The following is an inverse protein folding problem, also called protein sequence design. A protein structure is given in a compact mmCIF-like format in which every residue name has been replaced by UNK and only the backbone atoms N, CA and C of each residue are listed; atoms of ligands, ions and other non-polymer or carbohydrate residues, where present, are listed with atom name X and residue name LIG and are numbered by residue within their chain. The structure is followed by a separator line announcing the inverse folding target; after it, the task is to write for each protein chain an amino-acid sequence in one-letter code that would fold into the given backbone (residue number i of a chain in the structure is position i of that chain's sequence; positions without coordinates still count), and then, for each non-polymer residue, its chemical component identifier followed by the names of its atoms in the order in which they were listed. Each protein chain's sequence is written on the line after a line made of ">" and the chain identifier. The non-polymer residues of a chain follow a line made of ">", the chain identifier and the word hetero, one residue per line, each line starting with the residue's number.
data_IF_429303637166
#
_entry.id   IF_429303637166
#
_cell.length_a   1.000
_cell.length_b   1.000
_cell.length_c   1.000
_cell.angle_alpha   90.00
_cell.angle_beta   90.00
_cell.angle_gamma   90.00
#
_symmetry.space_group_name_H-M   'P 1'
#
loop_
_entity.id
_entity.type
_entity.pdbx_description
1 polymer ?
#
# COMPACT_ATOMS: atom_id res chain seq x y z
N UNK A 1 5.77 7.08 -4.14
CA UNK A 1 6.29 5.07 -4.33
C UNK A 1 5.96 4.16 -3.53
N UNK A 2 6.23 4.85 -2.28
CA UNK A 2 6.14 4.36 -0.98
C UNK A 2 5.30 2.97 -1.23
N UNK A 3 3.91 3.23 -1.56
CA UNK A 3 3.09 2.00 -1.53
C UNK A 3 3.34 1.02 -1.88
N UNK A 4 4.31 0.94 -2.52
CA UNK A 4 4.56 -0.90 -3.49
C UNK A 4 5.69 -1.41 -2.52
N UNK A 5 6.16 -0.54 -1.86
CA UNK A 5 7.35 -1.43 -0.11
C UNK A 5 6.14 -1.93 -0.03
N UNK A 6 5.34 -1.90 0.63
CA UNK A 6 4.75 -3.13 1.51
C UNK A 6 4.17 -4.44 0.74
N UNK A 7 3.43 -4.77 -0.47
CA UNK A 7 3.84 -5.29 -1.13
C UNK A 7 4.94 -6.46 -1.53
N UNK A 8 5.83 -5.34 -2.09
CA UNK A 8 7.18 -6.19 -1.91
C UNK A 8 8.01 -7.23 -0.41
N UNK A 9 7.65 -6.10 0.26
CA UNK A 9 8.62 -6.74 1.66
C UNK A 9 7.91 -7.92 2.08
N UNK A 10 6.74 -7.50 1.88
CA UNK A 10 5.67 -9.09 2.41
C UNK A 10 6.21 -10.35 1.55
N UNK A 11 6.47 -10.18 0.35
CA UNK A 11 6.95 -11.17 -0.60
C UNK A 11 8.05 -11.54 -0.49
N UNK A 12 8.93 -10.86 -0.02
CA UNK A 12 10.55 -11.45 0.56
C UNK A 12 10.68 -12.19 1.46
N UNK A 13 9.83 -11.50 2.67
CA UNK A 13 9.45 -12.27 3.81
C UNK A 13 8.66 -13.46 3.83
N UNK A 14 7.80 -13.76 2.78
CA UNK A 14 6.86 -14.77 2.66
C UNK A 14 7.12 -15.77 1.45
N UNK A 15 7.87 -15.30 0.67
CA UNK A 15 8.43 -16.05 -0.53
C UNK A 15 7.56 -16.88 -1.70
N UNK A 16 7.58 -16.91 -2.77
CA UNK A 16 6.50 -17.58 -3.21
C UNK A 16 5.78 -18.28 -3.45
N UNK A 17 6.12 -18.86 -2.54
CA UNK A 17 5.38 -20.20 -2.07
C UNK A 17 3.70 -19.83 -1.26
N UNK A 18 3.86 -18.97 -0.83
CA UNK A 18 2.40 -18.50 0.40
C UNK A 18 1.98 -17.03 -0.76
N UNK A 19 2.94 -16.21 -1.43
CA UNK A 19 2.36 -15.16 -2.37
C UNK A 19 2.65 -15.26 -4.00
N UNK A 20 1.94 -16.33 -4.41
CA UNK A 20 2.57 -16.60 -6.00
C UNK A 20 2.54 -15.13 -6.18
N UNK A 21 3.63 -15.08 -7.99
CA UNK A 21 4.19 -13.90 -8.43
C UNK A 21 2.99 -13.11 -8.85
N UNK A 22 1.81 -13.87 -9.21
CA UNK A 22 0.82 -13.57 -9.92
C UNK A 22 0.03 -12.38 -8.71
N UNK A 23 -0.02 -12.87 -7.60
CA UNK A 23 -0.59 -11.73 -6.60
C UNK A 23 -0.08 -11.25 -6.13
N UNK A 24 1.38 -11.42 -5.96
CA UNK A 24 2.42 -9.78 -5.67
C UNK A 24 2.14 -8.68 -6.74
N UNK A 25 1.60 -9.00 -7.89
CA UNK A 25 1.60 -8.18 -9.15
C UNK A 25 0.55 -7.61 -8.65
N UNK A 26 -0.81 -8.33 -8.63
CA UNK A 26 -1.89 -7.47 -8.08
C UNK A 26 -1.77 -6.62 -6.70
N UNK A 27 -1.40 -7.12 -6.10
CA UNK A 27 -1.20 -6.51 -4.72
C UNK A 27 0.00 -4.79 -4.79
N UNK A 28 1.12 -5.07 -5.57
CA UNK A 28 1.58 -3.91 -6.28
C UNK A 28 1.07 -3.21 -6.92
N UNK A 29 -0.21 -3.57 -7.92
CA UNK A 29 -1.33 -2.84 -8.68
C UNK A 29 -2.34 -2.12 -7.42
N UNK A 30 -2.56 -2.69 -6.74
CA UNK A 30 -3.76 -2.45 -5.48
C UNK A 30 -3.16 -1.92 -4.82
N UNK A 31 -1.77 -1.72 -4.39
CA UNK A 31 -1.23 -0.54 -3.05
C UNK A 31 -1.26 0.57 -3.75
N UNK A 32 -1.30 1.11 -5.28
CA UNK A 32 -1.51 2.01 -6.21
C UNK A 32 -2.59 2.59 -6.31
N UNK A 33 -3.47 1.33 -6.34
CA UNK A 33 -4.90 1.82 -7.26
C UNK A 33 -5.84 3.11 -6.31
N UNK A 34 -5.83 3.40 -5.10
CA UNK A 34 -6.07 4.17 -4.51
C UNK A 34 -6.20 5.86 -4.93
N UNK A 35 -4.76 6.45 -5.55
CA UNK A 35 -4.31 7.02 -6.36
C UNK A 35 -4.94 7.27 -8.10
N UNK A 36 -5.70 6.94 -8.10
CA UNK A 36 -6.37 6.78 -9.38
C UNK A 36 -7.77 7.47 -9.09
N UNK A 37 -7.74 8.02 -7.68
CA UNK A 37 -8.83 8.57 -7.60
C UNK A 37 -8.61 10.63 -8.31
N UNK A 38 -7.24 10.73 -8.28
CA UNK A 38 -6.96 11.88 -8.96
C UNK A 38 -7.58 12.26 -10.24
N UNK A 39 -7.96 11.32 -11.14
CA UNK A 39 -8.92 11.72 -12.27
C UNK A 39 -10.28 12.18 -12.27
N UNK A 40 -10.43 11.77 -10.53
CA UNK A 40 -11.52 12.51 -10.48
C UNK A 40 -11.62 14.00 -10.62
N UNK A 41 -10.41 15.15 -10.93
CA UNK A 41 -10.59 16.78 -10.70
C UNK A 41 -10.88 16.70 -12.09
N UNK A 42 -10.43 15.48 -13.14
CA UNK A 42 -10.54 15.88 -14.58
C UNK A 42 -12.32 16.32 -14.87
N UNK A 43 -13.25 15.40 -13.76
CA UNK A 43 -14.81 15.69 -13.85
C UNK A 43 -15.09 16.78 -12.78
N UNK A 44 -14.27 17.25 -11.86
CA UNK A 44 -14.49 18.73 -11.33
C UNK A 44 -15.20 18.12 -10.33
N UNK A 45 -14.40 16.96 -9.54
CA UNK A 45 -15.31 16.85 -8.44
C UNK A 45 -13.70 17.31 -7.24
N UNK A 46 -14.23 18.33 -6.48
CA UNK A 46 -13.00 18.58 -5.41
C UNK A 46 -12.32 18.01 -4.54
N UNK A 47 -10.92 18.44 -4.50
CA UNK A 47 -10.16 17.18 -3.37
C UNK A 47 -11.06 17.23 -1.96
N UNK A 48 -11.79 18.32 -1.47
CA UNK A 48 -12.15 18.07 -0.06
C UNK A 48 -13.30 16.93 -0.58
N UNK A 49 -14.13 16.71 -1.48
CA UNK A 49 -15.37 15.95 -1.55
C UNK A 49 -14.43 14.53 -0.71
N UNK A 50 -16.07 13.98 -0.58
CA UNK A 50 -15.73 12.63 0.08
C UNK A 50 -15.14 11.12 -1.73
N UNK A 51 -15.57 11.91 -2.17
CA UNK A 51 -15.01 11.24 -3.71
C UNK A 51 -13.70 11.85 -4.59
N UNK A 52 -13.29 12.80 -3.17
CA UNK A 52 -11.72 13.42 -4.24
C UNK A 52 -10.87 12.88 -3.77
N UNK A 53 -9.94 13.06 -3.91
CA UNK A 53 -8.62 12.51 -3.75
C UNK A 53 -8.04 12.25 -1.93
N UNK A 54 -7.66 11.11 -1.82
CA UNK A 54 -7.75 10.92 -0.27
C UNK A 54 -9.17 10.13 0.22
N UNK A 55 -10.16 10.66 -0.41
CA UNK A 55 -11.16 10.52 0.36
C UNK A 55 -11.82 8.39 0.17
N UNK A 56 -12.76 7.97 -0.28
CA UNK A 56 -13.67 6.78 -0.37
C UNK A 56 -12.12 5.85 -0.51
N UNK A 57 -11.37 6.26 -1.87
CA UNK A 57 -10.57 4.68 -2.52
C UNK A 57 -9.49 4.37 -1.57
N UNK A 58 -9.40 5.79 -0.27
CA UNK A 58 -8.37 5.59 0.92
C UNK A 58 -9.00 5.07 2.32
N UNK A 59 -10.14 4.46 1.90
CA UNK A 59 -10.79 3.79 3.00
C UNK A 59 -10.54 2.89 3.44
N UNK A 60 -11.27 2.12 4.54
CA UNK A 60 -10.82 0.64 5.35
C UNK A 60 -12.04 -0.20 4.55
N UNK A 61 -13.11 0.15 3.72
CA UNK A 61 -14.50 -0.32 3.57
C UNK A 61 -13.98 -0.55 1.72
N UNK A 62 -13.06 0.54 1.18
CA UNK A 62 -12.75 0.47 -0.29
C UNK A 62 -11.91 -0.89 -0.24
N UNK A 63 -10.75 -0.95 0.58
CA UNK A 63 -10.07 -1.60 0.64
C UNK A 63 -10.41 -3.15 1.29
N UNK A 64 -11.57 -3.70 2.09
CA UNK A 64 -11.72 -4.81 2.27
C UNK A 64 -13.11 -5.06 1.18
N UNK A 65 -13.97 -4.31 0.32
CA UNK A 65 -14.69 -4.96 -0.46
C UNK A 65 -14.10 -4.96 -1.47
N UNK A 66 -12.98 -4.58 -2.59
CA UNK A 66 -12.33 -4.51 -3.39
C UNK A 66 -11.49 -6.02 -3.40
N UNK A 67 -10.75 -6.39 -1.58
CA UNK A 67 -9.72 -7.62 -1.53
C UNK A 67 -11.44 -8.46 -1.76
N UNK A 68 -12.17 -8.12 -1.10
CA UNK A 68 -13.33 -9.67 -0.89
C UNK A 68 -13.42 -9.71 -2.54
N UNK A 69 -13.79 -8.58 -3.62
CA UNK A 69 -14.07 -9.10 -4.85
C UNK A 69 -12.87 -9.59 -5.93
N UNK A 70 -11.48 -9.33 -5.28
CA UNK A 70 -10.81 -9.75 -5.79
C UNK A 70 -10.56 -11.05 -5.14
N UNK A 71 -11.10 -11.86 -4.30
CA UNK A 71 -11.42 -13.13 -4.07
C UNK A 71 -11.96 -14.16 -5.05
N UNK A 72 -12.45 -13.86 -6.06
CA UNK A 72 -13.62 -14.49 -6.81
C UNK A 72 -12.27 -14.84 -8.07
N UNK A 73 -11.40 -14.39 -8.41
CA UNK A 73 -10.12 -15.06 -9.22
C UNK A 73 -8.80 -15.69 -7.99
N UNK A 74 -9.41 -16.28 -7.12
CA UNK A 74 -8.53 -16.82 -6.23
C UNK A 74 -7.18 -18.11 -7.17
N UNK A 75 -8.31 -18.60 -7.86
CA UNK A 75 -8.17 -19.57 -8.60
C UNK A 75 -7.22 -19.37 -9.71
N UNK A 76 -7.21 -18.76 -10.43
CA UNK A 76 -6.05 -17.75 -11.66
C UNK A 76 -5.29 -17.08 -10.54
N UNK A 77 -5.16 -16.89 -9.60
CA UNK A 77 -3.73 -15.89 -8.47
C UNK A 77 -2.99 -17.43 -7.75
N UNK A 78 -3.76 -18.26 -8.44
CA UNK A 78 -3.43 -19.66 -7.72
C UNK A 78 -2.69 -19.60 -6.28
N UNK A 79 -3.22 -19.05 -5.45
CA UNK A 79 -3.01 -18.94 -4.02
C UNK A 79 -4.42 -19.26 -3.00
N UNK A 80 -4.66 -19.35 -1.91
CA UNK A 80 -5.39 -19.24 -0.93
C UNK A 80 -6.47 -18.58 -0.81
N UNK A 81 -7.82 -18.59 -0.79
CA UNK A 81 -8.48 -17.45 -0.56
C UNK A 81 -8.72 -16.29 0.08
N UNK A 82 -7.63 -16.68 1.78
CA UNK A 82 -7.37 -15.81 2.87
C UNK A 82 -5.94 -15.34 2.55
N UNK A 83 -5.37 -15.75 1.93
CA UNK A 83 -4.05 -14.91 1.39
C UNK A 83 -3.80 -14.19 0.41
N UNK A 84 -5.22 -14.65 -0.60
CA UNK A 84 -5.90 -13.50 -1.47
C UNK A 84 -6.40 -12.34 -0.86
N UNK A 85 -7.50 -12.39 0.18
CA UNK A 85 -8.38 -11.45 1.01
C UNK A 85 -7.02 -10.52 1.79
N UNK A 86 -5.95 -11.15 2.67
CA UNK A 86 -5.34 -10.58 4.18
C UNK A 86 -4.13 -9.86 2.85
N UNK A 87 -4.02 -10.91 1.64
CA UNK A 87 -2.36 -9.62 1.08
C UNK A 87 -3.33 -8.73 0.33
N UNK A 88 -3.66 -8.55 -0.67
CA UNK A 88 -4.67 -7.45 -0.98
C UNK A 88 -5.62 -6.26 0.09
N UNK A 89 -5.52 -6.71 1.03
CA UNK A 89 -6.18 -6.02 1.99
C UNK A 89 -5.38 -5.20 2.53
N UNK A 90 -4.36 -5.76 2.87
CA UNK A 90 -3.05 -4.54 3.56
C UNK A 90 -2.61 -4.38 2.74
N UNK A 91 -2.35 -4.57 1.83
CA UNK A 91 -1.72 -4.01 0.35
C UNK A 91 -2.24 -2.47 0.19
N UNK A 92 -3.90 -2.58 -0.02
CA UNK A 92 -4.73 -1.42 -0.44
C UNK A 92 -4.64 -0.10 0.92
N UNK A 93 -4.86 -0.90 2.24
CA UNK A 93 -5.25 -0.23 3.07
C UNK A 93 -3.98 0.68 3.86
N UNK A 94 -2.56 -0.15 3.96
CA UNK A 94 -1.64 0.54 3.56
C UNK A 94 -1.13 1.49 2.96
N UNK A 95 -2.02 2.13 1.73
CA UNK A 95 -1.69 3.11 0.82
C UNK A 95 -2.23 4.70 1.78
N UNK A 96 -3.43 4.42 2.37
CA UNK A 96 -4.15 5.24 3.28
C UNK A 96 -3.17 5.48 4.53
N UNK A 97 -2.76 4.53 5.18
CA UNK A 97 -1.97 4.31 6.23
C UNK A 97 -0.83 5.21 5.50
N UNK A 98 -0.32 4.61 5.03
CA UNK A 98 1.46 5.42 4.42
C UNK A 98 0.80 7.43 4.12
N UNK A 99 -0.14 7.39 3.82
CA UNK A 99 -0.61 9.03 3.11
C UNK A 99 -1.01 9.53 4.61
N UNK A 100 -1.89 8.87 5.41
CA UNK A 100 -1.88 9.69 6.18
C UNK A 100 -0.46 10.20 7.62
N UNK A 101 0.75 9.32 7.27
CA UNK A 101 2.16 9.59 7.51
C UNK A 101 2.72 10.86 7.16
N UNK A 102 2.15 11.30 5.74
CA UNK A 102 2.71 12.44 4.76
C UNK A 102 2.42 13.86 5.58
N UNK A 103 3.45 14.69 5.89
CA UNK A 103 3.76 15.96 6.05
C UNK A 103 2.34 16.89 5.17
N UNK A 104 1.48 16.93 4.40
CA UNK A 104 0.30 17.27 3.89
C UNK A 104 -0.49 17.06 3.02
N UNK A 105 -1.20 18.11 2.18
CA UNK A 105 -2.22 17.09 1.59
C UNK A 105 -3.43 17.42 2.79
N UNK A 106 -4.30 16.69 2.05
CA UNK A 106 -5.92 16.45 3.17
C UNK A 106 -5.45 15.18 4.10
N UNK A 107 -5.94 15.28 5.12
CA UNK A 107 -5.84 13.95 5.44
C UNK A 107 -7.03 12.28 5.03
N UNK A 108 -6.63 11.53 5.62
CA UNK A 108 -7.35 10.11 4.85
C UNK A 108 -8.89 9.97 5.56
N UNK A 109 -9.20 9.84 4.37
CA UNK A 109 -11.21 9.47 4.57
C UNK A 109 -11.22 7.88 5.44
N UNK A 110 -10.31 7.26 6.47
CA UNK A 110 -10.34 5.91 6.75
C UNK A 110 -12.33 5.49 6.93
N UNK A 111 -12.71 6.06 7.02
CA UNK A 111 -14.17 5.97 8.14
C UNK A 111 -15.46 6.44 6.72
N UNK A 112 -14.89 6.62 5.72
CA UNK A 112 -16.09 7.15 4.42
C UNK A 112 -16.63 6.06 4.13
N UNK A 113 -17.71 5.32 3.64
CA UNK A 113 -18.59 7.06 3.72
C UNK A 113 -19.31 7.35 5.28
N UNK A 114 -19.39 6.31 6.16
CA UNK A 114 -19.61 6.67 7.52
C UNK A 114 -19.18 7.85 8.49
N UNK A 115 -18.36 8.34 7.79
CA UNK A 115 -17.84 9.59 8.25
C UNK A 115 -16.76 10.15 6.93
N UNK A 116 -16.91 11.67 7.38
CA UNK A 116 -16.36 12.53 6.00
C UNK A 116 -15.38 13.10 7.18
N UNK A 117 -14.77 12.79 8.21
CA UNK A 117 -13.59 13.01 8.53
C UNK A 117 -12.13 12.84 8.00
N UNK A 118 -11.32 13.43 8.29
CA UNK A 118 -10.11 13.52 7.32
C UNK A 118 -8.59 13.25 8.44
N UNK A 119 -7.93 12.10 8.59
CA UNK A 119 -7.55 11.94 9.07
C UNK A 119 -5.79 11.93 9.02
N UNK A 120 -4.76 12.53 10.31
CA UNK A 120 -3.69 12.42 9.68
C UNK A 120 -3.10 12.07 11.09
N UNK A 121 -2.09 11.40 11.51
CA UNK A 121 -0.66 10.47 12.45
C UNK A 121 0.06 11.60 12.98
N UNK A 122 0.25 12.00 13.99
CA UNK A 122 1.05 12.37 14.71
C UNK A 122 2.44 12.55 14.11
N UNK A 123 2.73 11.37 14.03
CA UNK A 123 4.17 11.47 13.53
C UNK A 123 4.15 10.82 11.76
N UNK A 124 4.36 12.17 11.27
CA UNK A 124 4.49 12.18 9.67
C UNK A 124 5.81 12.54 9.08
N UNK A 125 6.56 11.06 9.26
CA UNK A 125 8.14 11.54 9.02
C UNK A 125 8.33 11.19 7.14
N UNK A 126 7.09 11.02 6.24
CA UNK A 126 7.00 11.05 5.36
C UNK A 126 6.80 12.38 4.57
N UNK A 127 7.78 12.69 3.45
CA UNK A 127 7.62 13.94 3.37
C UNK A 127 6.39 14.53 1.60
N UNK A 128 5.35 15.01 1.83
CA UNK A 128 4.43 14.43 0.97
C UNK A 128 4.71 14.97 -0.79
N UNK A 129 4.28 14.25 -1.45
CA UNK A 129 4.11 14.33 -2.78
C UNK A 129 3.51 15.26 -3.40
N UNK A 130 4.32 15.93 -4.30
CA UNK A 130 3.25 16.97 -4.88
C UNK A 130 2.37 16.33 -5.96
N UNK A 131 1.11 17.04 -6.32
CA UNK A 131 -0.08 16.20 -6.83
C UNK A 131 0.95 16.09 -8.92
N UNK A 132 0.84 15.42 -9.54
CA UNK A 132 1.31 15.47 -10.61
C UNK A 132 2.99 15.32 -11.42
N UNK A 133 3.46 14.55 -11.96
CA UNK A 133 4.61 14.21 -12.52
C UNK A 133 5.77 15.48 -12.44
N UNK A 134 4.84 16.98 -13.23
CA UNK A 134 6.11 18.01 -13.52
C UNK A 134 6.37 18.75 -12.30
N UNK A 135 5.75 18.18 -11.19
CA UNK A 135 6.30 18.96 -9.31
C UNK A 135 7.15 17.94 -9.23
N UNK A 136 6.87 16.93 -9.91
CA UNK A 136 7.51 15.08 -8.72
C UNK A 136 8.97 15.80 -9.42
N UNK A 137 9.06 16.04 -10.57
CA UNK A 137 10.35 16.14 -11.34
C UNK A 137 11.32 17.04 -10.34
N UNK A 138 11.50 17.95 -9.62
CA UNK A 138 12.33 19.20 -8.94
C UNK A 138 12.77 18.45 -8.01
N UNK A 139 13.36 19.40 -7.51
CA UNK A 139 14.21 19.03 -6.18
C UNK A 139 13.27 18.73 -4.83
N UNK A 140 12.34 19.32 -5.04
CA UNK A 140 10.90 18.54 -3.97
C UNK A 140 10.77 17.25 -3.99
N UNK A 141 10.72 16.50 -5.54
CA UNK A 141 10.72 15.36 -5.52
C UNK A 141 11.62 14.27 -5.26
N UNK A 142 13.45 14.75 -5.11
CA UNK A 142 14.60 13.82 -4.30
C UNK A 142 14.22 13.96 -2.79
N UNK A 143 13.21 14.85 -2.48
CA UNK A 143 12.83 14.98 -0.96
C UNK A 143 12.23 13.93 -0.28
N UNK A 144 11.14 14.14 -1.12
CA UNK A 144 10.21 12.83 -1.15
C UNK A 144 10.67 11.71 -1.11
N UNK A 145 11.85 11.09 -2.21
CA UNK A 145 12.15 9.75 -2.80
C UNK A 145 12.93 9.51 -0.81
N UNK A 146 14.09 10.33 -0.65
CA UNK A 146 14.70 10.29 0.09
C UNK A 146 14.15 9.94 1.51
N UNK A 147 12.92 10.79 1.33
CA UNK A 147 12.09 10.68 3.09
C UNK A 147 11.26 9.26 3.01
N UNK A 148 10.53 8.63 1.70
CA UNK A 148 9.65 7.27 1.62
C UNK A 148 11.82 6.03 1.58
N UNK A 149 12.38 6.63 1.54
CA UNK A 149 13.63 5.37 0.86
C UNK A 149 14.13 4.84 2.86
N UNK A 150 14.45 5.96 3.55
CA UNK A 150 14.86 5.70 4.75
C UNK A 150 13.31 5.51 5.75
N UNK A 151 12.05 6.26 5.66
CA UNK A 151 11.07 5.90 6.79
C UNK A 151 10.24 4.80 6.30
N UNK A 152 9.87 4.29 4.85
CA UNK A 152 9.42 2.94 4.40
C UNK A 152 10.09 2.45 4.19
N UNK A 153 10.79 2.17 2.71
CA UNK A 153 11.55 1.19 2.49
C UNK A 153 12.49 0.29 3.24
N UNK A 154 13.67 1.00 3.80
CA UNK A 154 14.69 0.24 4.65
C UNK A 154 14.13 -0.01 5.74
N UNK A 155 13.64 0.14 6.80
CA UNK A 155 12.62 -0.30 7.94
C UNK A 155 11.97 -1.80 7.26
N UNK A 156 11.08 -2.03 6.39
CA UNK A 156 10.28 -3.01 5.92
C UNK A 156 11.28 -3.52 4.89
N UNK A 157 12.41 -3.36 4.46
CA UNK A 157 12.65 -4.37 3.76
C UNK A 157 14.03 -4.93 4.57
N UNK A 158 14.65 -4.14 5.63
CA UNK A 158 15.75 -5.15 6.80
C UNK A 158 14.30 -5.89 7.68
N UNK A 159 13.10 -5.85 7.76
CA UNK A 159 12.33 -6.70 8.25
C UNK A 159 12.31 -7.79 7.52
N UNK A 160 11.25 -7.41 6.27
CA UNK A 160 11.42 -8.18 5.64
C UNK A 160 12.36 -9.29 5.02
N UNK A 161 13.58 -9.04 4.95
CA UNK A 161 15.13 -10.09 4.92
C UNK A 161 15.19 -10.89 6.03
N UNK A 162 15.09 -10.20 7.39
CA UNK A 162 15.34 -10.79 8.35
C UNK A 162 14.18 -11.88 8.97
N UNK A 163 13.09 -11.62 8.49
CA UNK A 163 11.83 -12.84 8.24
C UNK A 163 12.48 -14.06 7.07
N UNK A 164 13.06 -13.55 6.09
CA UNK A 164 13.32 -14.74 5.28
C UNK A 164 14.46 -15.35 5.69
N UNK A 165 15.82 -15.13 6.13
CA UNK A 165 16.61 -15.19 6.73
C UNK A 165 16.35 -16.26 8.17
N UNK A 166 15.04 -16.41 8.53
CA UNK A 166 14.99 -16.74 9.59
C UNK A 166 14.81 -18.18 9.62
N UNK A 167 13.37 -18.03 8.61
CA UNK A 167 12.66 -18.95 7.85
C UNK A 167 13.41 -19.87 7.28
N UNK A 168 14.62 -19.72 5.96
CA UNK A 168 15.01 -20.40 5.21
C UNK A 168 16.57 -21.62 6.25
N UNK A 169 16.63 -20.61 7.49
CA UNK A 169 17.45 -21.50 8.25
C UNK A 169 16.91 -22.44 8.78
N UNK A 170 15.40 -22.26 9.47
CA UNK A 170 14.53 -23.50 10.17
C UNK A 170 14.43 -24.11 9.02
N UNK A 171 14.09 -23.97 8.13
CA UNK A 171 13.72 -25.29 6.84
C UNK A 171 15.07 -26.09 6.70
N UNK A 172 16.41 -25.20 7.06
CA UNK A 172 17.59 -26.14 6.75
C UNK A 172 17.65 -27.23 7.53
N UNK A 173 17.40 -26.81 9.30
CA UNK A 173 17.68 -27.53 10.38
C UNK A 173 16.85 -28.87 10.10
N UNK A 174 15.34 -28.33 9.18
CA UNK A 174 14.11 -29.83 9.11
C UNK A 174 14.70 -30.72 8.55
N UNK A 175 15.15 -30.28 7.37
CA UNK A 175 15.99 -31.14 6.71
C UNK A 175 16.78 -31.78 7.15
N UNK A 176 17.57 -31.79 7.85
CA UNK A 176 18.81 -32.61 8.29
C UNK A 176 18.46 -33.46 9.44
N UNK A 177 17.05 -33.76 10.09
CA UNK A 177 16.83 -34.70 10.78
C UNK A 177 16.34 -35.52 10.24
#
# INVERSE_FOLDING_TARGET
>A
MAHTAIPISFWIAFGNKFIPTRLLIIGILFSILPDVDVIAFQFGIPYESDWGHRGFSHSILFSFSLSVLACVLVRWLRARIEAVFFFLFLSILSHGVLDAMTGGGLGVGFLIPYSSERFFFTLRPIAVSPIGIKNFLTSRGLVVLRSELFTVWIPLLSIAVSIFLIRTRRIDVRTKD
#
